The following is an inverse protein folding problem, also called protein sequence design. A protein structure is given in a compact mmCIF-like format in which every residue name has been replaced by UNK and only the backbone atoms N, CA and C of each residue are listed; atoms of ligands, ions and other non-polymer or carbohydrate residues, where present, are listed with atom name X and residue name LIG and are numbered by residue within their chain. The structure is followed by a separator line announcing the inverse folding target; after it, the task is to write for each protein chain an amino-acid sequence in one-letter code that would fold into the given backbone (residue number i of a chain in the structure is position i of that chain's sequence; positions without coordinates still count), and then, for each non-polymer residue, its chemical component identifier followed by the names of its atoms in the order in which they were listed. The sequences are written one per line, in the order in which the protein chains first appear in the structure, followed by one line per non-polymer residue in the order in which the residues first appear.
data_IF_958214316268
#
_entry.id   IF_958214316268
#
_cell.length_a   1.000
_cell.length_b   1.000
_cell.length_c   1.000
_cell.angle_alpha   90.00
_cell.angle_beta   90.00
_cell.angle_gamma   90.00
#
_symmetry.space_group_name_H-M   'P 1'
#
loop_
_entity.id
_entity.type
_entity.pdbx_description
1 polymer ?
#
# COMPACT_ATOMS: atom_id res chain seq x y z
N UNK A 1 -6.74 14.56 -0.21
CA UNK A 1 -7.11 12.85 -0.51
C UNK A 1 -7.24 11.74 0.42
N UNK A 2 -8.24 10.98 0.27
CA UNK A 2 -8.62 10.08 1.93
C UNK A 2 -7.90 8.67 1.50
N UNK A 3 -6.52 8.52 1.74
CA UNK A 3 -5.90 7.52 1.54
C UNK A 3 -6.67 6.42 2.57
N UNK A 4 -6.80 5.79 3.51
CA UNK A 4 -7.33 5.53 4.65
C UNK A 4 -8.81 4.86 3.94
N UNK A 5 -9.61 5.93 3.17
CA UNK A 5 -10.79 5.64 2.79
C UNK A 5 -10.18 5.02 1.47
N UNK A 6 -9.39 4.83 0.75
CA UNK A 6 -9.23 4.10 -0.72
C UNK A 6 -8.48 2.74 -0.36
N UNK A 7 -7.54 3.14 0.70
CA UNK A 7 -7.30 1.59 1.15
C UNK A 7 -8.34 0.49 1.58
N UNK A 8 -9.43 1.06 2.29
CA UNK A 8 -10.56 0.15 2.99
C UNK A 8 -11.18 -0.73 1.41
N UNK A 9 -11.25 0.86 0.84
CA UNK A 9 -12.11 0.63 -0.47
C UNK A 9 -11.65 -0.75 -1.41
N UNK A 10 -9.95 -0.96 -1.45
CA UNK A 10 -9.54 -2.02 -2.04
C UNK A 10 -9.43 -3.16 -1.03
N UNK A 11 -9.26 -2.90 0.14
CA UNK A 11 -9.45 -4.17 1.23
C UNK A 11 -10.89 -4.77 0.77
N UNK A 12 -11.86 -4.40 0.64
CA UNK A 12 -13.49 -4.38 0.00
C UNK A 12 -13.60 -5.39 -0.96
N UNK A 13 -12.73 -4.77 -2.11
CA UNK A 13 -12.83 -5.26 -2.67
C UNK A 13 -11.77 -6.39 -3.33
N UNK A 14 -10.94 -6.77 -2.13
CA UNK A 14 -10.16 -8.04 -2.13
C UNK A 14 -10.74 -8.48 -1.60
N UNK A 15 -11.62 -8.47 -0.57
CA UNK A 15 -12.32 -9.66 0.39
C UNK A 15 -13.85 -9.83 -0.48
N UNK A 16 -14.40 -9.24 -1.23
CA UNK A 16 -15.33 -9.70 -1.97
C UNK A 16 -14.89 -10.62 -3.05
N UNK A 17 -13.72 -10.64 -3.90
CA UNK A 17 -13.29 -11.28 -4.67
C UNK A 17 -12.80 -12.86 -3.90
N UNK A 18 -12.50 -12.75 -3.08
CA UNK A 18 -12.19 -14.04 -1.96
C UNK A 18 -12.46 -14.18 -0.82
N UNK A 19 -13.95 -14.84 -1.12
CA UNK A 19 -14.84 -15.29 -0.14
C UNK A 19 -14.43 -15.95 0.93
N UNK A 20 -13.35 -16.57 1.36
CA UNK A 20 -12.52 -17.36 1.97
C UNK A 20 -11.22 -17.27 2.53
N UNK A 21 -11.20 -15.73 2.32
CA UNK A 21 -9.79 -14.88 3.16
C UNK A 21 -10.30 -15.03 4.10
N UNK A 22 -9.00 -15.28 4.76
CA UNK A 22 -9.27 -15.37 6.91
C UNK A 22 -7.08 -14.80 6.74
N UNK A 23 -7.48 -13.98 7.57
CA UNK A 23 -6.49 -12.94 8.25
C UNK A 23 -6.58 -13.16 9.72
N UNK A 24 -5.54 -14.15 10.42
CA UNK A 24 -5.65 -14.19 11.99
C UNK A 24 -5.35 -13.31 12.81
N UNK A 25 -4.52 -12.22 12.23
CA UNK A 25 -4.19 -10.96 12.89
C UNK A 25 -4.97 -9.92 12.42
N UNK A 26 -4.80 -8.84 13.30
CA UNK A 26 -5.36 -7.30 13.23
C UNK A 26 -4.26 -6.48 11.58
N UNK A 27 -4.73 -6.37 10.73
CA UNK A 27 -4.39 -4.83 9.95
C UNK A 27 -4.31 -3.57 10.81
N UNK A 28 -2.82 -3.29 10.69
CA UNK A 28 -2.89 -1.58 10.69
C UNK A 28 -2.73 -1.06 9.52
N UNK A 29 -4.07 -0.11 9.44
CA UNK A 29 -3.99 0.39 7.89
C UNK A 29 -2.96 1.44 7.94
N UNK A 30 -1.99 2.13 9.02
CA UNK A 30 -1.15 2.69 8.53
C UNK A 30 0.15 2.19 8.28
N UNK A 31 0.50 0.88 8.83
CA UNK A 31 1.49 0.24 8.37
C UNK A 31 0.78 -0.89 6.93
N UNK A 32 0.20 -0.88 6.27
CA UNK A 32 -0.38 -1.22 5.24
C UNK A 32 -0.26 0.06 4.01
N UNK A 33 -0.81 1.14 4.80
CA UNK A 33 -0.67 2.18 3.90
C UNK A 33 1.17 2.93 3.61
N UNK A 34 1.90 2.44 4.54
CA UNK A 34 2.82 3.00 4.62
C UNK A 34 3.78 1.94 3.93
N UNK A 35 3.14 0.56 4.15
CA UNK A 35 4.40 0.15 2.56
C UNK A 35 3.60 0.34 1.59
N UNK A 36 2.37 0.87 1.07
CA UNK A 36 2.10 1.53 0.03
C UNK A 36 3.03 2.34 -0.71
N UNK A 37 3.09 3.13 -0.18
CA UNK A 37 3.97 4.41 -0.07
C UNK A 37 4.79 4.31 -0.49
N UNK A 38 5.87 3.01 0.53
CA UNK A 38 7.65 2.47 0.24
C UNK A 38 7.51 2.24 -1.24
N UNK A 39 6.55 0.84 -1.56
CA UNK A 39 6.69 0.17 -2.28
C UNK A 39 6.12 1.09 -3.79
N UNK A 40 5.32 1.61 -4.00
CA UNK A 40 5.64 2.82 -5.02
C UNK A 40 6.83 3.78 -4.74
N UNK A 41 7.03 3.88 -3.92
CA UNK A 41 8.59 4.64 -4.27
C UNK A 41 9.94 4.07 -4.67
N UNK A 42 9.95 2.99 -3.98
CA UNK A 42 11.04 2.10 -4.45
C UNK A 42 10.77 1.43 -6.06
N UNK A 43 9.43 1.17 -6.47
CA UNK A 43 9.26 0.99 -8.05
C UNK A 43 9.58 2.05 -8.80
N UNK A 44 9.61 3.38 -8.33
CA UNK A 44 9.98 4.72 -9.26
C UNK A 44 11.47 5.12 -8.98
N UNK A 45 12.33 4.60 -8.14
CA UNK A 45 13.51 4.92 -7.80
C UNK A 45 14.73 4.16 -6.90
N UNK A 46 14.81 2.82 -8.05
CA UNK A 46 15.09 1.53 -7.31
C UNK A 46 16.29 1.68 -7.08
N UNK A 47 17.10 2.71 -7.84
CA UNK A 47 18.45 3.23 -7.49
C UNK A 47 18.70 4.07 -6.04
N UNK A 48 17.78 3.89 -5.39
CA UNK A 48 17.39 4.65 -3.95
C UNK A 48 16.61 3.76 -2.70
N UNK A 49 16.30 2.46 -3.31
CA UNK A 49 15.47 1.40 -2.32
C UNK A 49 15.93 1.21 -0.88
N UNK A 50 17.69 1.27 -0.90
CA UNK A 50 17.93 1.40 0.67
C UNK A 50 18.08 2.22 1.18
N UNK A 51 17.43 3.75 0.78
CA UNK A 51 17.60 4.86 1.21
C UNK A 51 16.58 5.47 1.32
N UNK A 52 15.62 4.55 1.61
CA UNK A 52 13.76 4.86 2.03
C UNK A 52 13.58 6.13 2.86
N UNK A 53 14.15 5.37 3.89
CA UNK A 53 14.14 6.42 5.23
C UNK A 53 14.75 8.17 5.24
N UNK A 54 15.59 8.29 3.98
CA UNK A 54 15.93 9.66 3.57
C UNK A 54 15.25 10.55 2.67
N UNK A 55 14.23 9.42 1.84
CA UNK A 55 13.01 9.96 0.82
C UNK A 55 11.81 10.22 1.39
N UNK A 56 11.53 9.48 2.93
CA UNK A 56 10.33 9.17 3.28
C UNK A 56 9.55 10.14 3.34
N UNK A 57 9.59 11.37 3.55
CA UNK A 57 8.48 12.69 3.53
C UNK A 57 8.51 12.99 1.56
N UNK A 58 9.29 13.05 1.20
CA UNK A 58 9.07 13.06 -0.34
C UNK A 58 8.02 12.01 -0.90
N UNK A 59 8.30 10.56 -0.61
CA UNK A 59 7.56 9.60 -0.73
C UNK A 59 6.11 9.71 -0.77
N UNK A 60 5.62 10.06 0.51
CA UNK A 60 4.65 10.16 1.32
C UNK A 60 3.70 11.66 -0.03
N UNK A 61 4.35 12.89 0.26
CA UNK A 61 4.04 13.66 -0.93
C UNK A 61 3.64 13.05 -2.40
N UNK A 62 4.78 12.65 -2.89
CA UNK A 62 4.28 12.03 -3.95
C UNK A 62 3.29 10.87 -4.37
N UNK A 63 3.62 10.46 -2.77
CA UNK A 63 2.65 8.98 -3.15
C UNK A 63 0.83 10.02 -3.13
N UNK A 64 0.37 10.89 -2.48
CA UNK A 64 -0.12 11.82 -1.94
C UNK A 64 -1.07 12.59 -3.03
N UNK A 65 0.29 13.21 -4.02
CA UNK A 65 -0.42 13.55 -5.79
C UNK A 65 -0.61 12.49 -6.71
N UNK A 66 -0.18 11.05 -6.49
CA UNK A 66 -0.92 10.04 -7.67
C UNK A 66 -2.21 9.90 -7.65
N UNK A 67 -3.18 9.12 -8.78
CA UNK A 67 -4.86 8.85 -8.44
C UNK A 67 -4.67 7.56 -7.75
N UNK A 68 -6.03 7.75 -7.04
CA UNK A 68 -6.62 6.32 -6.26
C UNK A 68 -6.13 5.16 -7.60
N UNK A 69 -6.11 5.14 -8.33
CA UNK A 69 -5.91 3.82 -9.26
C UNK A 69 -4.60 3.16 -8.56
N UNK A 70 -3.85 4.38 -8.91
CA UNK A 70 -1.75 4.20 -8.28
C UNK A 70 -2.21 3.73 -7.01
N UNK A 71 -2.92 4.03 -5.90
CA UNK A 71 -3.05 4.01 -4.78
C UNK A 71 -3.66 2.13 -4.47
N UNK A 72 -4.64 2.04 -5.32
CA UNK A 72 -5.34 0.79 -4.95
C UNK A 72 -4.34 -0.38 -5.49
N UNK A 73 -3.97 -0.33 -6.58
CA UNK A 73 -2.58 -1.28 -6.84
C UNK A 73 -1.70 -0.90 -6.00
N UNK A 74 -0.89 -0.43 -5.55
CA UNK A 74 0.13 -0.35 -4.34
C UNK A 74 -0.68 -0.74 -2.79
N UNK A 75 -1.95 -0.52 -2.49
CA UNK A 75 -2.58 -0.97 -0.82
C UNK A 75 -2.07 -2.74 -1.16
N UNK A 76 -2.88 -2.99 -2.72
CA UNK A 76 -2.83 -4.39 -3.02
C UNK A 76 -1.72 -5.07 -3.02
N UNK A 77 -0.92 -4.49 -3.82
CA UNK A 77 0.58 -4.59 -3.71
C UNK A 77 1.47 -4.88 -1.84
N UNK A 78 1.05 -4.19 -1.13
CA UNK A 78 1.14 -3.68 0.16
C UNK A 78 0.85 -5.36 1.06
N UNK A 79 -0.41 -5.28 1.04
CA UNK A 79 -1.40 -6.43 1.36
C UNK A 79 -0.93 -7.90 0.92
N UNK A 80 -0.35 -8.27 -0.42
CA UNK A 80 0.28 -9.59 -0.50
C UNK A 80 1.26 -9.16 -0.08
N UNK A 81 2.72 -8.48 0.34
CA UNK A 81 4.12 -8.56 1.03
C UNK A 81 3.68 -8.51 2.01
N UNK A 82 2.73 -8.01 2.85
CA UNK A 82 2.86 -8.30 4.42
C UNK A 82 1.63 -9.59 4.87
N UNK A 83 0.86 -10.28 4.07
CA UNK A 83 0.14 -11.29 4.43
C UNK A 83 0.50 -12.48 3.51
N UNK A 84 1.25 -12.30 2.40
CA UNK A 84 1.34 -13.56 1.36
C UNK A 84 0.81 -13.83 0.56
N UNK A 85 -0.67 -13.06 0.84
CA UNK A 85 -1.59 -13.38 -0.21
C UNK A 85 -1.12 -13.50 -1.55
N UNK A 86 -1.52 -14.27 -2.45
CA UNK A 86 -1.48 -14.70 -3.35
C UNK A 86 -1.24 -16.34 -3.95
#
# INVERSE_FOLDING_TARGET
RQVNIEALMELSAIAQRNPNLQIEEYIVLDVLVGHAVRLNWQGKHPERADKYDEDKAAAWQGFYNTSPYVCASHVLDAFRFLTHFG
#
